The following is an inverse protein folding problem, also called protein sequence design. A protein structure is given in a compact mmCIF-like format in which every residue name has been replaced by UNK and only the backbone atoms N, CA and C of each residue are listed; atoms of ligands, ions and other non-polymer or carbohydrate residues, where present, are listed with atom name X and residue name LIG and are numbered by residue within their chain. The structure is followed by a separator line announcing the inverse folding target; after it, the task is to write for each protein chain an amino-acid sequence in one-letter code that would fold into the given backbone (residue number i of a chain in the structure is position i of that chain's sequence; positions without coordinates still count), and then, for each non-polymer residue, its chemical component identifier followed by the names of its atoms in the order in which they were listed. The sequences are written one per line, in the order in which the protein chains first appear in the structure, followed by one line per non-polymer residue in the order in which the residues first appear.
data_IF_786754412136
#
_entry.id   IF_786754412136
#
_cell.length_a   1.000
_cell.length_b   1.000
_cell.length_c   1.000
_cell.angle_alpha   90.00
_cell.angle_beta   90.00
_cell.angle_gamma   90.00
#
_symmetry.space_group_name_H-M   'P 1'
#
loop_
_entity.id
_entity.type
_entity.pdbx_description
1 polymer ?
#
# COMPACT_ATOMS: atom_id res chain seq x y z
N UNK A 1 -24.91 -3.10 -50.47
CA UNK A 1 -24.66 -3.55 -49.54
C UNK A 1 -23.28 -3.15 -48.95
N UNK A 2 -22.97 -2.20 -47.86
CA UNK A 2 -21.72 -1.23 -47.13
C UNK A 2 -22.11 -1.60 -46.02
N UNK A 3 -22.07 -2.32 -44.83
CA UNK A 3 -21.56 -2.13 -43.61
C UNK A 3 -21.27 -3.41 -42.90
N UNK A 4 -20.80 -3.45 -41.83
CA UNK A 4 -20.04 -2.18 -41.21
C UNK A 4 -18.11 -2.85 -41.09
N UNK A 5 -17.19 -2.38 -40.95
CA UNK A 5 -16.11 -2.46 -40.64
C UNK A 5 -15.63 -1.75 -39.30
N UNK A 6 -17.21 -1.28 -39.09
CA UNK A 6 -16.82 -0.23 -37.53
C UNK A 6 -17.29 -1.41 -36.43
N UNK A 7 -17.65 -1.96 -36.58
CA UNK A 7 -17.92 -3.70 -35.29
C UNK A 7 -16.75 -3.86 -34.72
N UNK A 8 -16.08 -4.64 -35.82
CA UNK A 8 -14.44 -5.16 -34.81
C UNK A 8 -13.44 -3.78 -34.42
N UNK A 9 -13.69 -2.86 -34.37
CA UNK A 9 -12.95 -1.71 -33.75
C UNK A 9 -13.33 -1.69 -33.06
N UNK A 10 -14.00 -1.26 -32.93
CA UNK A 10 -15.08 -1.12 -31.45
C UNK A 10 -14.53 -2.23 -30.28
N UNK A 11 -14.68 -3.16 -30.50
CA UNK A 11 -14.79 -4.48 -30.03
C UNK A 11 -13.04 -4.40 -29.53
N UNK A 12 -12.50 -4.20 -30.38
CA UNK A 12 -10.77 -4.23 -29.83
C UNK A 12 -10.23 -3.22 -29.07
N UNK A 13 -10.76 -2.07 -29.26
CA UNK A 13 -10.94 -0.77 -28.28
C UNK A 13 -11.46 -1.11 -26.39
N UNK A 14 -12.66 -2.16 -27.16
CA UNK A 14 -13.53 -1.98 -25.57
C UNK A 14 -12.46 -3.27 -24.75
N UNK A 15 -11.67 -4.07 -25.62
CA UNK A 15 -10.85 -5.18 -24.60
C UNK A 15 -9.43 -4.78 -24.42
N UNK A 16 -9.05 -3.61 -25.25
CA UNK A 16 -8.06 -2.94 -25.11
C UNK A 16 -8.17 -2.29 -23.60
N UNK A 17 -9.44 -1.69 -23.41
CA UNK A 17 -9.68 -0.31 -22.09
C UNK A 17 -9.78 -1.66 -20.98
N UNK A 18 -10.71 -2.55 -21.10
CA UNK A 18 -10.53 -3.33 -20.02
C UNK A 18 -9.52 -4.24 -19.30
N UNK A 19 -8.28 -4.50 -20.36
CA UNK A 19 -7.27 -5.03 -20.02
C UNK A 19 -6.49 -3.83 -19.55
N UNK A 20 -6.76 -3.09 -19.71
CA UNK A 20 -5.76 -1.67 -18.50
C UNK A 20 -6.24 -1.63 -17.67
N UNK A 21 -7.59 -1.73 -17.52
CA UNK A 21 -8.15 -1.54 -15.87
C UNK A 21 -7.91 -2.38 -14.76
N UNK A 22 -7.32 -3.61 -15.38
CA UNK A 22 -6.36 -4.83 -14.57
C UNK A 22 -5.23 -4.21 -13.92
N UNK A 23 -4.99 -3.32 -14.38
CA UNK A 23 -3.94 -3.07 -13.07
C UNK A 23 -3.98 -2.58 -11.98
N UNK A 24 -4.65 -2.80 -11.28
CA UNK A 24 -5.31 -2.61 -10.11
C UNK A 24 -3.55 -1.85 -9.49
N UNK A 25 -3.67 -0.38 -9.09
CA UNK A 25 -2.42 -0.07 -8.86
C UNK A 25 -2.72 -0.20 -7.56
N UNK A 26 -1.95 -1.10 -6.72
CA UNK A 26 -1.66 -1.21 -5.05
C UNK A 26 -0.91 0.23 -4.48
N UNK A 27 -1.97 0.78 -3.89
CA UNK A 27 -1.25 2.27 -3.42
C UNK A 27 -0.60 2.26 -2.15
N UNK A 28 0.50 1.37 -2.49
CA UNK A 28 2.03 1.64 -1.63
C UNK A 28 2.50 2.78 -1.27
N UNK A 29 2.31 3.63 -0.06
CA UNK A 29 2.83 4.96 0.18
C UNK A 29 4.65 4.75 0.12
N UNK A 30 4.81 4.78 -1.62
CA UNK A 30 6.58 4.95 -1.22
C UNK A 30 6.65 6.61 -1.09
N UNK A 31 8.06 6.23 -0.60
CA UNK A 31 8.57 7.63 -0.53
C UNK A 31 10.00 8.05 -0.30
N UNK A 32 10.69 8.52 -1.97
CA UNK A 32 11.91 9.09 -1.99
C UNK A 32 12.60 9.24 -0.98
N UNK A 33 13.65 8.27 -0.63
CA UNK A 33 14.76 8.37 0.94
C UNK A 33 15.81 9.51 0.41
N UNK A 34 16.39 9.82 1.59
CA UNK A 34 17.50 10.82 1.69
C UNK A 34 18.36 9.53 1.79
N UNK A 35 19.28 9.34 1.16
CA UNK A 35 20.37 8.36 1.21
C UNK A 35 21.65 8.80 2.05
N UNK A 36 21.89 8.92 3.21
CA UNK A 36 22.93 9.49 4.03
C UNK A 36 24.20 8.13 4.54
N UNK A 37 25.18 7.76 3.67
CA UNK A 37 26.09 7.18 4.14
C UNK A 37 25.73 5.08 4.07
N UNK A 38 25.25 4.61 3.06
CA UNK A 38 24.52 3.98 2.89
C UNK A 38 23.18 3.31 3.85
N UNK A 39 22.63 4.45 4.14
CA UNK A 39 21.55 4.24 4.78
C UNK A 39 20.32 5.13 4.63
N UNK A 40 19.10 4.86 4.62
CA UNK A 40 18.14 5.37 4.72
C UNK A 40 18.27 6.56 5.72
N UNK A 41 17.36 7.81 5.70
CA UNK A 41 16.94 8.52 6.40
C UNK A 41 15.61 8.94 6.10
N UNK A 42 14.85 8.57 7.36
CA UNK A 42 13.45 9.09 7.31
C UNK A 42 13.41 9.46 8.98
N UNK A 43 12.27 10.79 9.01
CA UNK A 43 11.95 11.55 10.05
C UNK A 43 13.07 11.41 11.06
N UNK A 44 14.41 12.07 10.69
CA UNK A 44 15.44 12.29 11.43
C UNK A 44 16.21 11.05 12.19
N UNK A 45 15.99 9.94 11.03
CA UNK A 45 16.32 8.52 11.94
C UNK A 45 16.80 7.76 10.75
N UNK A 46 18.17 7.59 11.11
CA UNK A 46 19.26 6.84 9.98
C UNK A 46 18.33 4.81 10.23
N UNK A 47 18.04 4.45 8.53
CA UNK A 47 17.20 3.47 8.97
C UNK A 47 18.62 2.28 8.15
N UNK A 48 18.63 1.59 8.61
CA UNK A 48 20.07 0.25 8.17
C UNK A 48 18.69 -0.53 6.70
N UNK A 49 19.08 -0.76 5.64
CA UNK A 49 18.56 -1.52 4.75
C UNK A 49 18.21 -3.14 5.35
N UNK A 50 16.99 -3.40 5.00
CA UNK A 50 16.03 -3.99 5.35
C UNK A 50 14.51 -3.77 5.71
N UNK A 51 13.66 -4.21 7.15
CA UNK A 51 12.59 -3.98 7.17
C UNK A 51 12.68 -3.54 8.56
N UNK A 52 12.20 -3.05 9.61
CA UNK A 52 12.02 -2.80 10.66
C UNK A 52 10.16 -2.50 10.97
N UNK A 53 9.65 -3.51 11.81
CA UNK A 53 8.74 -3.25 12.16
C UNK A 53 8.59 -2.24 13.97
N UNK A 54 7.86 -1.50 14.01
CA UNK A 54 7.54 -0.50 15.23
C UNK A 54 6.01 -1.05 15.90
N UNK A 55 6.41 -0.44 16.82
CA UNK A 55 4.79 -0.77 17.58
C UNK A 55 4.19 0.65 17.72
N UNK A 56 5.25 1.57 17.97
CA UNK A 56 4.79 2.97 18.06
C UNK A 56 5.51 4.26 17.34
N UNK A 57 5.44 4.93 16.76
CA UNK A 57 4.10 4.51 15.56
C UNK A 57 3.77 2.63 14.91
N UNK A 58 2.62 2.63 14.57
CA UNK A 58 2.25 1.45 14.09
C UNK A 58 2.47 1.15 13.26
N UNK A 59 3.66 0.96 12.37
CA UNK A 59 4.24 1.06 11.30
C UNK A 59 5.62 0.28 11.11
N UNK A 60 5.59 -0.49 9.52
CA UNK A 60 6.54 -1.02 9.29
C UNK A 60 7.34 -0.26 8.42
N UNK A 61 8.44 0.08 8.31
CA UNK A 61 9.61 1.05 7.51
C UNK A 61 10.45 -0.01 6.68
N UNK A 62 10.74 0.01 5.61
CA UNK A 62 10.98 -1.15 4.41
C UNK A 62 12.53 0.20 3.83
N UNK A 63 13.21 0.08 4.14
CA UNK A 63 14.87 0.77 3.50
C UNK A 63 15.53 -0.08 2.17
N UNK A 64 15.18 0.06 0.75
CA UNK A 64 15.51 -0.47 -0.15
C UNK A 64 16.95 0.24 -0.62
N UNK A 65 18.45 0.02 -0.31
CA UNK A 65 19.38 1.44 -0.96
C UNK A 65 19.80 0.98 -1.78
N UNK A 66 19.41 0.16 -2.31
CA UNK A 66 19.65 -0.12 -4.12
C UNK A 66 18.77 0.83 -5.36
N UNK A 67 17.26 0.85 -4.39
CA UNK A 67 16.23 1.91 -5.18
C UNK A 67 15.98 3.05 -4.59
N UNK A 68 17.38 3.54 -3.93
CA UNK A 68 17.20 4.41 -2.90
C UNK A 68 15.55 4.92 -2.29
N UNK A 69 15.16 3.86 -2.16
CA UNK A 69 13.83 4.40 -1.88
C UNK A 69 13.23 3.72 0.07
N UNK A 70 12.20 4.33 0.72
CA UNK A 70 11.80 3.77 1.72
C UNK A 70 10.47 4.14 1.59
N UNK A 71 10.23 2.58 1.80
CA UNK A 71 8.67 2.17 2.49
C UNK A 71 8.15 2.00 3.44
N UNK A 72 6.71 3.36 3.81
CA UNK A 72 6.11 3.14 4.77
C UNK A 72 4.67 2.45 5.22
N UNK A 73 4.83 1.34 5.43
CA UNK A 73 3.56 1.01 5.64
C UNK A 73 2.88 0.64 7.15
N UNK A 74 1.53 1.78 7.14
CA UNK A 74 0.88 2.21 8.89
C UNK A 74 -0.43 0.61 8.46
N UNK A 75 -0.89 1.05 9.13
CA UNK A 75 -2.37 0.48 9.31
C UNK A 75 -3.17 0.79 8.32
N UNK A 76 -4.15 0.04 8.02
CA UNK A 76 -5.37 -0.23 7.12
C UNK A 76 -6.20 1.05 7.43
N UNK A 77 -6.94 1.63 6.58
CA UNK A 77 -8.27 2.21 6.83
C UNK A 77 -9.54 0.97 7.99
N UNK A 78 -9.92 1.65 8.75
CA UNK A 78 -10.78 0.78 9.61
C UNK A 78 -12.15 1.10 9.25
N UNK A 79 -13.12 -0.25 8.94
CA UNK A 79 -14.26 -0.37 8.51
C UNK A 79 -15.05 0.79 9.63
N UNK A 80 -16.42 1.40 8.89
CA UNK A 80 -17.38 1.97 10.05
C UNK A 80 -17.66 1.02 11.11
N UNK A 81 -17.56 1.74 12.17
CA UNK A 81 -18.24 0.42 13.89
C UNK A 81 -19.59 0.66 13.45
N UNK A 82 -20.11 -0.34 13.07
CA UNK A 82 -21.56 -1.24 13.83
C UNK A 82 -21.95 -1.34 14.63
N UNK A 83 -23.41 -1.73 14.84
CA UNK A 83 -23.76 -2.31 16.62
C UNK A 83 -23.16 -3.14 16.64
N UNK A 84 -22.89 -3.52 18.01
CA UNK A 84 -22.67 -5.16 18.36
C UNK A 84 -20.69 -5.14 17.65
N UNK A 85 -20.50 -4.57 17.48
CA UNK A 85 -18.99 -4.17 17.37
C UNK A 85 -18.23 -2.82 17.95
N UNK A 86 -16.64 -3.82 18.31
CA UNK A 86 -16.14 -3.09 19.14
C UNK A 86 -14.40 -2.73 18.50
N UNK A 87 -13.89 -1.76 18.67
CA UNK A 87 -12.04 -2.01 18.45
C UNK A 87 -11.79 -2.26 19.35
N UNK A 88 -10.67 -3.59 19.11
CA UNK A 88 -10.06 -3.62 19.57
C UNK A 88 -8.32 -3.56 19.03
N UNK A 89 -7.64 -2.41 20.35
CA UNK A 89 -6.16 -2.18 19.39
C UNK A 89 -5.26 -3.58 20.05
N UNK A 90 -4.50 -3.35 18.90
CA UNK A 90 -3.29 -4.26 19.37
C UNK A 90 -2.32 -3.78 19.73
N UNK A 91 -1.40 -4.46 20.44
CA UNK A 91 -0.27 -4.19 21.35
C UNK A 91 1.29 -4.58 21.14
N UNK A 92 1.47 -5.54 19.79
CA UNK A 92 2.52 -5.78 19.72
C UNK A 92 3.41 -5.11 18.82
N UNK A 93 3.92 -5.24 17.97
CA UNK A 93 4.61 -4.56 16.49
C UNK A 93 3.88 -4.75 15.24
N UNK A 94 3.67 -3.66 14.52
CA UNK A 94 3.03 -3.57 13.34
C UNK A 94 3.25 -5.25 12.33
N UNK A 95 1.89 -5.69 11.91
CA UNK A 95 0.78 -5.54 12.17
C UNK A 95 0.29 -6.01 13.65
N UNK A 96 0.51 -6.17 13.96
CA UNK A 96 0.17 -7.06 15.40
C UNK A 96 -0.49 -5.51 16.37
N UNK A 97 -0.20 -4.49 15.98
CA UNK A 97 -0.39 -3.45 16.77
C UNK A 97 -1.49 -2.27 16.39
N UNK A 98 -2.30 -3.74 14.85
CA UNK A 98 -3.36 -2.46 13.98
C UNK A 98 -4.45 -2.94 15.13
N UNK A 99 -5.61 -1.89 14.86
CA UNK A 99 -6.60 -1.84 15.37
C UNK A 99 -7.54 -2.71 14.65
N UNK A 100 -8.09 -3.47 15.35
CA UNK A 100 -9.27 -4.70 14.64
C UNK A 100 -10.42 -4.82 15.12
N UNK A 101 -11.66 -4.44 13.82
CA UNK A 101 -13.39 -4.61 14.30
C UNK A 101 -13.64 -6.21 14.29
N UNK A 102 -14.37 -6.06 16.14
CA UNK A 102 -14.93 -7.38 16.22
C UNK A 102 -16.02 -7.15 16.79
N UNK A 103 -16.77 -7.73 15.51
CA UNK A 103 -18.44 -8.07 15.91
C UNK A 103 -18.85 -9.39 16.86
N UNK A 104 -19.95 -9.52 17.49
CA UNK A 104 -20.01 -10.37 18.29
C UNK A 104 -21.66 -10.88 17.61
#
# INVERSE_FOLDING_TARGET
PRQPRTCARAFGIFVLALLLTLTVAVEVSRKRAHLKNGRCVYAGREIFHGRVRRRSPCQQISCDIRKREVTIEGCGPLPELRPGCELKQGRSYYPDCCPKVICR
#
